data_IF_871165675772
#
_entry.id   IF_871165675772
#
_cell.length_a   1.000
_cell.length_b   1.000
_cell.length_c   1.000
_cell.angle_alpha   90.00
_cell.angle_beta   90.00
_cell.angle_gamma   90.00
#
_symmetry.space_group_name_H-M   'P 1'
#
loop_
_entity.id
_entity.type
_entity.pdbx_description
1 polymer ?
#
# COMPACT_ATOMS: atom_id res chain seq x y z
N UNK A 1 1.41 22.06 3.87
CA UNK A 1 2.24 21.09 3.63
C UNK A 1 2.05 19.92 3.96
N UNK A 2 1.58 18.44 3.34
CA UNK A 2 1.40 17.33 3.78
C UNK A 2 2.87 16.78 3.41
N UNK A 3 3.55 16.36 4.81
CA UNK A 3 4.51 15.40 4.73
C UNK A 3 4.16 13.94 3.87
N UNK A 4 5.24 13.77 2.89
CA UNK A 4 4.94 12.84 1.93
C UNK A 4 5.33 11.41 2.33
N UNK A 5 4.81 11.18 3.77
CA UNK A 5 4.69 9.51 4.32
C UNK A 5 3.50 8.74 3.33
N UNK A 6 4.58 7.82 2.27
CA UNK A 6 3.91 7.24 1.80
C UNK A 6 3.55 5.84 2.34
N UNK A 7 2.46 5.02 2.55
CA UNK A 7 2.25 4.00 2.86
C UNK A 7 2.02 2.79 2.57
N UNK A 8 2.38 3.20 0.98
CA UNK A 8 1.94 1.98 -0.16
C UNK A 8 2.69 0.50 0.94
N UNK A 9 2.83 -0.92 0.40
CA UNK A 9 2.99 -2.26 1.17
C UNK A 9 4.57 -1.91 1.18
N UNK A 10 5.14 -1.61 -0.09
CA UNK A 10 6.81 -1.46 0.04
C UNK A 10 6.81 -0.57 1.33
N UNK A 11 6.98 1.06 1.04
CA UNK A 11 6.76 1.55 2.05
C UNK A 11 6.73 1.50 3.70
N UNK A 12 5.35 0.51 3.77
CA UNK A 12 5.25 0.12 5.04
C UNK A 12 6.07 -1.40 5.94
N UNK A 13 6.74 -2.32 4.79
CA UNK A 13 7.71 -2.82 5.05
C UNK A 13 8.76 -2.07 5.36
N UNK A 14 9.59 -1.23 4.62
CA UNK A 14 10.89 -0.88 4.42
C UNK A 14 11.19 0.16 5.25
N UNK A 15 10.22 1.06 6.00
CA UNK A 15 10.05 2.06 6.97
C UNK A 15 9.57 1.56 7.88
N UNK A 16 9.26 -0.13 8.21
CA UNK A 16 9.15 -0.12 9.76
C UNK A 16 7.47 0.67 10.42
N UNK A 17 6.46 1.23 9.42
CA UNK A 17 4.96 1.63 9.62
C UNK A 17 4.34 0.95 10.58
N UNK A 18 4.04 1.17 11.87
CA UNK A 18 2.83 0.51 12.69
C UNK A 18 1.83 1.34 12.89
N UNK A 19 0.64 0.55 13.31
CA UNK A 19 -0.55 1.11 13.92
C UNK A 19 -0.32 1.45 14.95
N UNK A 20 -1.50 2.22 15.26
CA UNK A 20 -1.75 2.82 16.72
C UNK A 20 -2.19 1.68 17.29
N UNK A 21 -1.23 1.04 18.88
CA UNK A 21 -1.76 -0.31 19.23
C UNK A 21 -0.61 -0.50 20.12
N UNK A 22 -1.35 -1.18 21.55
CA UNK A 22 -0.34 -1.75 22.45
C UNK A 22 0.66 -2.87 21.58
N UNK A 23 0.57 -3.52 20.84
CA UNK A 23 1.12 -4.48 19.59
C UNK A 23 1.76 -4.12 18.53
N UNK A 24 2.55 -3.44 18.25
CA UNK A 24 3.87 -2.98 17.31
C UNK A 24 3.10 -4.19 16.06
N UNK A 25 2.18 -3.87 15.49
CA UNK A 25 1.50 -4.61 14.43
C UNK A 25 1.73 -3.30 13.00
N UNK A 26 2.43 -4.00 11.94
CA UNK A 26 2.65 -3.26 10.57
C UNK A 26 1.24 -2.49 10.22
N UNK A 27 1.23 -1.35 9.60
CA UNK A 27 0.50 -0.84 8.79
C UNK A 27 -0.64 -1.57 8.05
N UNK A 28 0.04 -2.34 7.12
CA UNK A 28 -0.81 -3.31 6.11
C UNK A 28 -1.21 -4.55 7.04
N UNK A 29 -1.44 -4.86 8.45
CA UNK A 29 -1.73 -5.74 8.88
C UNK A 29 -3.06 -4.88 9.83
N UNK A 30 -3.28 -3.92 9.63
CA UNK A 30 -4.18 -3.33 10.82
C UNK A 30 -5.25 -2.24 10.17
N UNK A 31 -4.82 -1.88 8.89
CA UNK A 31 -5.70 -1.02 8.12
C UNK A 31 -5.86 -1.88 6.45
N UNK A 32 -6.25 -1.17 5.67
CA UNK A 32 -6.63 -1.44 4.16
C UNK A 32 -5.36 -0.42 3.64
N UNK A 33 -4.67 -1.61 2.73
CA UNK A 33 -4.00 -0.05 1.90
C UNK A 33 -4.58 0.12 0.28
N UNK A 34 -5.07 1.22 -0.11
CA UNK A 34 -5.31 1.76 -1.10
C UNK A 34 -4.69 2.73 -1.79
N UNK A 35 -4.24 2.25 -3.47
CA UNK A 35 -3.76 3.34 -4.21
C UNK A 35 -4.02 4.86 -3.90
N UNK A 36 -3.00 5.39 -3.84
CA UNK A 36 -3.82 6.81 -3.44
C UNK A 36 -4.27 7.83 -4.57
N UNK A 37 -4.02 6.96 -6.00
CA UNK A 37 -4.35 7.29 -7.52
C UNK A 37 -5.74 7.16 -7.75
N UNK A 38 -6.45 5.69 -7.21
CA UNK A 38 -7.43 5.21 -7.94
C UNK A 38 -8.46 4.31 -6.73
N UNK A 39 -7.83 4.17 -5.14
CA UNK A 39 -8.44 3.80 -4.31
C UNK A 39 -9.06 2.07 -4.41
N UNK A 40 -8.57 1.39 -5.54
CA UNK A 40 -8.23 -0.10 -5.59
C UNK A 40 -6.93 -0.51 -4.72
N UNK A 41 -7.34 -1.43 -3.69
CA UNK A 41 -6.44 -2.42 -3.10
C UNK A 41 -5.49 -3.36 -4.25
N UNK A 42 -5.92 -3.18 -5.24
CA UNK A 42 -5.40 -4.65 -5.73
C UNK A 42 -4.25 -3.96 -7.09
N UNK A 43 -4.26 -2.59 -7.07
CA UNK A 43 -3.30 -1.79 -7.99
C UNK A 43 -2.47 -2.00 -7.31
N UNK A 44 -1.09 -2.00 -8.12
CA UNK A 44 0.79 -2.53 -8.36
C UNK A 44 0.95 -1.13 -7.76
N UNK A 45 -0.07 0.11 -8.07
CA UNK A 45 0.52 1.38 -7.57
C UNK A 45 0.50 1.34 -5.79
N UNK A 46 -0.56 0.24 -5.40
CA UNK A 46 -0.58 0.21 -3.95
C UNK A 46 0.34 -0.61 -3.27
N UNK A 47 0.74 -1.32 -4.25
CA UNK A 47 1.93 -2.43 -3.44
C UNK A 47 3.43 -1.67 -3.67
N UNK A 48 3.41 -1.03 -4.21
CA UNK A 48 4.54 0.38 -4.60
C UNK A 48 4.44 1.52 -5.06
N UNK A 49 4.62 2.58 -4.34
CA UNK A 49 4.20 3.86 -5.01
C UNK A 49 5.28 4.07 -6.36
N UNK A 50 6.12 3.29 -6.56
CA UNK A 50 7.30 3.32 -8.11
C UNK A 50 6.59 2.98 -8.82
N UNK A 51 5.52 1.72 -9.01
CA UNK A 51 4.79 1.26 -9.94
C UNK A 51 3.49 2.34 -10.99
N UNK A 52 3.33 1.89 -12.01
CA UNK A 52 2.13 2.50 -12.66
C UNK A 52 1.04 2.01 -12.23
N UNK A 53 0.42 3.26 -11.92
CA UNK A 53 -1.70 3.11 -11.34
C UNK A 53 -1.87 2.23 -12.68
N UNK A 54 -2.46 1.11 -12.62
CA UNK A 54 -3.69 0.39 -13.74
C UNK A 54 -5.25 0.74 -13.38
N UNK A 55 -5.88 1.71 -12.80
CA UNK A 55 -6.78 2.08 -12.34
C UNK A 55 -8.06 0.55 -11.90
N UNK A 56 -7.36 -0.44 -11.80
CA UNK A 56 -7.96 -2.00 -11.47
C UNK A 56 -8.07 -2.58 -10.02
N UNK A 57 -9.04 -3.51 -9.73
CA UNK A 57 -8.50 -3.68 -8.38
C UNK A 57 -8.93 -5.39 -9.12
N UNK A 58 -8.72 -6.26 -10.10
CA UNK A 58 -8.84 -7.13 -10.66
C UNK A 58 -6.91 -7.97 -10.07
N UNK A 59 -7.64 -9.24 -9.69
CA UNK A 59 -5.87 -9.78 -9.41
C UNK A 59 -5.63 -10.58 -10.45
N UNK A 60 -3.87 -10.77 -10.35
CA UNK A 60 -3.07 -11.05 -11.47
C UNK A 60 -2.56 -9.60 -12.20
N UNK A 61 -2.84 -8.46 -11.64
CA UNK A 61 -1.70 -7.49 -12.08
C UNK A 61 -0.17 -7.47 -11.70
N UNK A 62 0.33 -7.36 -12.98
CA UNK A 62 2.29 -7.49 -12.40
C UNK A 62 2.60 -6.52 -11.61
N UNK A 63 3.49 -6.85 -10.39
CA UNK A 63 3.69 -5.62 -9.44
C UNK A 63 2.90 -6.02 -8.53
N UNK A 64 1.38 -5.95 -8.50
CA UNK A 64 0.62 -6.34 -7.30
C UNK A 64 1.07 -7.43 -6.40
N UNK A 65 0.87 -7.12 -4.78
CA UNK A 65 0.99 -8.29 -3.66
C UNK A 65 -0.57 -9.31 -4.08
N UNK A 66 -1.25 -9.01 -4.64
CA UNK A 66 -2.56 -9.85 -4.85
C UNK A 66 -2.24 -10.44 -6.84
N UNK A 67 -1.20 -10.41 -7.25
CA UNK A 67 -0.90 -11.45 -7.70
C UNK A 67 -1.27 -12.49 -8.14
#
# INVERSE_FOLDING_TARGET
>A
MIENTCECHRCIREKGLTGEGVLKLPLSATKMILCPLCGNKRCPHASDHGLRCTGSNETGQPGSIYQ
#
